data_IF_131066439292
#
_entry.id   IF_131066439292
#
_cell.length_a   1.000
_cell.length_b   1.000
_cell.length_c   1.000
_cell.angle_alpha   90.00
_cell.angle_beta   90.00
_cell.angle_gamma   90.00
#
_symmetry.space_group_name_H-M   'P 1'
#
loop_
_entity.id
_entity.type
_entity.pdbx_description
1 polymer ?
#
# COMPACT_ATOMS: atom_id res chain seq x y z
N UNK A 1 2.61 28.81 12.22
CA UNK A 1 3.34 27.71 12.05
C UNK A 1 1.86 26.57 12.75
N UNK A 2 1.00 25.50 11.82
CA UNK A 2 0.20 24.74 12.51
C UNK A 2 0.90 23.33 13.05
N UNK A 3 0.19 23.47 14.11
CA UNK A 3 0.73 22.49 15.05
C UNK A 3 0.30 21.26 14.34
N UNK A 4 2.10 20.93 13.65
CA UNK A 4 2.04 19.54 13.22
C UNK A 4 1.57 17.89 14.00
N UNK A 5 0.23 17.86 14.04
CA UNK A 5 0.13 16.61 14.27
C UNK A 5 0.99 15.46 14.35
N UNK A 6 1.76 15.02 15.64
CA UNK A 6 2.52 14.23 15.88
C UNK A 6 1.84 13.05 16.22
N UNK A 7 1.13 12.36 15.40
CA UNK A 7 0.52 11.27 16.12
C UNK A 7 1.51 10.35 16.11
N UNK A 8 2.33 9.78 15.43
CA UNK A 8 3.10 9.22 15.43
C UNK A 8 5.04 9.18 16.30
N UNK A 9 5.03 10.23 16.96
CA UNK A 9 6.10 10.33 17.73
C UNK A 9 6.58 8.58 18.73
N UNK A 10 7.54 8.52 18.20
CA UNK A 10 8.53 7.16 19.30
C UNK A 10 7.74 5.86 18.28
N UNK A 11 7.41 6.03 17.11
CA UNK A 11 6.68 4.94 15.96
C UNK A 11 7.29 4.80 15.45
N UNK A 12 7.60 3.29 14.99
CA UNK A 12 8.73 2.87 13.34
C UNK A 12 7.46 2.09 12.63
N UNK A 13 7.18 2.47 11.22
CA UNK A 13 6.67 1.61 9.90
C UNK A 13 7.47 1.39 9.19
N UNK A 14 6.85 -0.03 8.67
CA UNK A 14 7.41 -0.51 7.06
C UNK A 14 6.79 -0.23 6.07
N UNK A 15 6.95 0.31 5.11
CA UNK A 15 6.11 0.33 4.05
C UNK A 15 6.70 -0.58 2.52
N UNK A 16 6.08 -1.17 2.23
CA UNK A 16 6.37 -1.73 0.81
C UNK A 16 5.69 -1.20 -0.35
N UNK A 17 6.47 -1.38 -1.32
CA UNK A 17 6.34 -0.25 -2.64
C UNK A 17 6.45 1.46 -2.42
N UNK A 18 7.61 1.32 -1.52
CA UNK A 18 7.65 3.30 -1.14
C UNK A 18 8.32 3.81 -2.01
N UNK A 19 8.99 3.13 -3.01
CA UNK A 19 9.93 4.17 -3.91
C UNK A 19 9.28 5.01 -4.70
N UNK A 20 8.06 4.89 -5.06
CA UNK A 20 7.21 5.91 -5.54
C UNK A 20 5.51 6.01 -5.35
N UNK A 21 4.68 6.90 -5.89
CA UNK A 21 2.92 7.04 -6.11
C UNK A 21 2.51 7.02 -4.49
N UNK A 22 2.08 6.18 -4.51
CA UNK A 22 1.34 5.76 -2.52
C UNK A 22 2.08 5.72 -1.48
N UNK A 23 2.88 4.47 -2.32
CA UNK A 23 3.72 4.25 -1.18
C UNK A 23 4.97 5.56 -0.78
N UNK A 24 5.25 5.73 -1.63
CA UNK A 24 6.58 7.07 -1.11
C UNK A 24 5.28 7.95 -0.85
N UNK A 25 3.98 8.35 -0.82
CA UNK A 25 2.92 9.90 -0.01
C UNK A 25 2.56 9.24 1.33
N UNK A 26 2.32 7.51 1.41
CA UNK A 26 2.46 7.03 2.77
C UNK A 26 3.66 7.12 3.94
N UNK A 27 4.80 7.22 3.11
CA UNK A 27 5.90 7.10 3.45
C UNK A 27 6.23 8.64 4.33
N UNK A 28 6.29 9.16 3.33
CA UNK A 28 6.00 10.92 3.73
C UNK A 28 4.76 11.39 4.69
N UNK A 29 4.21 11.33 4.69
CA UNK A 29 2.79 11.48 5.44
C UNK A 29 3.08 10.91 6.71
N UNK A 30 3.22 9.64 7.30
CA UNK A 30 3.57 9.20 8.75
C UNK A 30 4.85 10.24 9.22
N UNK A 31 5.98 10.02 8.28
CA UNK A 31 7.09 10.87 8.27
C UNK A 31 6.68 12.04 9.33
N UNK A 32 5.83 12.97 8.16
CA UNK A 32 5.84 14.29 8.99
C UNK A 32 5.14 14.11 9.98
N UNK A 33 4.58 13.21 10.44
CA UNK A 33 3.45 13.04 11.63
C UNK A 33 4.54 12.33 12.69
N UNK A 34 5.91 12.19 12.53
CA UNK A 34 6.61 11.34 13.75
C UNK A 34 7.33 10.35 13.62
N UNK A 35 6.91 9.52 12.59
CA UNK A 35 7.14 8.44 12.43
C UNK A 35 8.76 8.25 12.10
N UNK A 36 9.52 7.07 12.59
CA UNK A 36 10.70 6.45 11.34
C UNK A 36 10.50 5.32 10.46
N UNK A 37 10.91 5.44 9.23
CA UNK A 37 10.35 4.44 8.43
C UNK A 37 11.42 4.05 7.98
N UNK A 38 11.14 2.44 7.40
CA UNK A 38 11.71 1.49 6.91
C UNK A 38 11.10 1.80 5.52
N UNK A 39 11.25 2.15 4.26
CA UNK A 39 11.17 2.30 3.21
C UNK A 39 11.35 0.72 2.08
N UNK A 40 10.95 0.13 1.45
CA UNK A 40 11.29 -1.25 0.82
C UNK A 40 10.58 -0.92 -0.47
N UNK A 41 11.10 -1.35 -1.37
CA UNK A 41 10.86 -1.27 -2.98
C UNK A 41 12.05 -2.11 -3.76
N UNK A 42 11.94 -2.78 -4.72
CA UNK A 42 12.33 -3.59 -5.67
C UNK A 42 13.86 -2.56 -6.35
N UNK A 43 13.42 -0.91 -6.01
CA UNK A 43 13.98 0.10 -7.40
C UNK A 43 15.06 0.81 -6.08
N UNK A 44 15.88 0.45 -6.36
CA UNK A 44 16.90 1.25 -5.04
C UNK A 44 17.17 2.78 -5.13
N UNK A 45 17.30 3.47 -6.67
CA UNK A 45 17.33 4.54 -6.55
C UNK A 45 15.75 5.14 -6.39
N UNK A 46 14.75 4.98 -6.55
CA UNK A 46 13.53 5.22 -6.40
C UNK A 46 13.38 5.72 -4.93
N UNK A 47 13.99 4.42 -4.24
CA UNK A 47 14.08 4.56 -2.64
C UNK A 47 14.93 5.11 -2.14
N UNK A 48 16.01 5.74 -2.36
CA UNK A 48 16.77 6.82 -1.83
C UNK A 48 16.18 8.52 -2.29
N UNK A 49 15.53 8.28 -3.06
CA UNK A 49 14.93 9.47 -3.12
C UNK A 49 14.08 9.67 -2.14
N UNK A 50 13.28 8.62 -1.76
CA UNK A 50 11.97 8.43 -0.75
C UNK A 50 12.74 8.86 0.53
N UNK A 51 13.67 8.67 0.74
CA UNK A 51 14.69 8.70 1.89
C UNK A 51 15.27 9.80 2.37
N UNK A 52 15.50 10.74 1.30
CA UNK A 52 16.27 12.01 0.91
C UNK A 52 14.56 12.67 1.63
N UNK A 53 13.73 12.79 1.16
CA UNK A 53 12.53 13.67 1.49
C UNK A 53 12.20 13.14 3.03
N UNK A 54 12.00 11.68 3.11
CA UNK A 54 12.04 11.47 4.79
C UNK A 54 13.14 12.30 5.56
N UNK A 55 14.12 12.35 5.45
CA UNK A 55 15.05 13.16 6.51
C UNK A 55 15.41 14.34 6.67
N UNK A 56 14.62 15.24 5.50
CA UNK A 56 13.82 16.49 5.40
C UNK A 56 12.26 16.53 6.50
N UNK A 57 11.94 15.30 6.70
CA UNK A 57 11.07 15.58 8.22
C UNK A 57 11.92 16.06 9.18
N UNK A 58 12.77 15.80 9.49
CA UNK A 58 13.78 14.73 11.02
C UNK A 58 13.23 13.75 11.25
N UNK A 59 13.40 13.11 10.50
CA UNK A 59 12.68 11.54 10.81
C UNK A 59 13.82 10.96 10.57
N UNK A 60 13.96 9.06 10.79
CA UNK A 60 14.93 8.41 10.79
C UNK A 60 14.38 8.00 9.00
N UNK A 61 15.02 7.50 7.94
CA UNK A 61 14.72 6.70 7.42
C UNK A 61 15.33 5.61 6.79
N UNK A 62 15.11 4.40 6.54
CA UNK A 62 16.18 3.44 5.76
C UNK A 62 15.64 2.68 4.66
N UNK A 63 16.64 2.90 3.64
CA UNK A 63 16.13 1.99 2.27
C UNK A 63 16.68 0.32 2.06
N UNK A 64 15.27 -0.20 1.90
CA UNK A 64 15.56 -1.85 2.08
C UNK A 64 15.39 -2.67 0.55
N UNK A 65 16.05 -2.66 -0.01
CA UNK A 65 16.02 -3.23 -1.57
C UNK A 65 14.91 -4.92 -0.86
N UNK A 66 13.88 -4.96 -1.84
CA UNK A 66 13.36 -6.25 -1.68
C UNK A 66 12.31 -6.40 -2.49
N UNK A 67 12.17 -7.82 -3.31
CA UNK A 67 11.41 -8.11 -4.25
C UNK A 67 10.21 -9.20 -3.27
N UNK A 68 9.13 -8.33 -2.85
CA UNK A 68 8.16 -8.88 -1.97
C UNK A 68 7.52 -10.19 -2.89
N UNK A 69 8.17 -11.00 -3.62
CA UNK A 69 7.45 -12.54 -4.14
C UNK A 69 8.30 -13.39 -4.29
N UNK A 70 9.60 -12.72 -3.04
CA UNK A 70 11.11 -13.84 -2.75
C UNK A 70 10.57 -13.72 -1.19
N UNK A 71 10.08 -15.22 -0.77
CA UNK A 71 10.24 -15.38 0.87
C UNK A 71 11.30 -14.76 1.57
N UNK A 72 12.52 -15.32 1.25
CA UNK A 72 13.77 -15.06 1.51
C UNK A 72 14.08 -13.39 2.15
N UNK A 73 13.52 -13.00 0.88
CA UNK A 73 14.04 -11.16 0.33
C UNK A 73 12.99 -10.52 2.00
N UNK A 74 11.70 -11.14 2.09
CA UNK A 74 10.51 -10.73 3.02
C UNK A 74 11.40 -10.90 4.43
N UNK A 75 11.86 -12.03 4.97
CA UNK A 75 12.52 -12.46 5.87
C UNK A 75 13.98 -11.76 5.99
N UNK A 76 14.92 -11.17 5.56
CA UNK A 76 15.82 -10.42 5.33
C UNK A 76 15.40 -8.79 5.58
N UNK A 77 14.29 -8.51 4.60
CA UNK A 77 14.07 -7.13 5.05
C UNK A 77 13.01 -6.80 6.38
N UNK A 78 11.86 -7.70 6.88
CA UNK A 78 11.62 -7.62 8.53
C UNK A 78 12.93 -7.71 9.15
N UNK A 79 13.93 -8.31 9.01
CA UNK A 79 14.78 -8.78 10.33
C UNK A 79 15.74 -7.22 9.87
N UNK A 80 15.96 -6.61 9.26
CA UNK A 80 16.74 -5.09 8.66
C UNK A 80 15.99 -4.45 9.69
N UNK A 81 14.65 -4.39 8.95
CA UNK A 81 13.95 -3.39 9.57
C UNK A 81 13.79 -2.89 11.15
N UNK A 82 13.28 -4.33 11.91
CA UNK A 82 13.51 -4.92 13.73
C UNK A 82 14.99 -4.27 13.84
N UNK A 83 16.20 -4.83 13.39
CA UNK A 83 17.15 -4.43 13.59
C UNK A 83 17.51 -3.13 13.61
N UNK A 84 16.96 -2.15 12.69
CA UNK A 84 17.47 -0.28 12.94
C UNK A 84 16.32 0.25 13.49
N UNK A 85 15.05 -0.34 13.97
CA UNK A 85 14.37 0.62 14.77
C UNK A 85 14.06 -0.31 16.49
N UNK A 86 14.21 -1.26 16.21
CA UNK A 86 13.91 -2.73 17.72
C UNK A 86 12.45 -2.87 17.70
N UNK A 87 11.79 -2.43 17.10
CA UNK A 87 10.43 -2.48 16.91
C UNK A 87 9.24 -1.78 15.33
N UNK A 88 8.44 -2.73 15.11
CA UNK A 88 7.69 -2.13 14.11
C UNK A 88 6.37 -1.81 14.30
N UNK A 89 5.87 -0.66 14.64
CA UNK A 89 4.41 -0.79 15.29
C UNK A 89 3.24 -0.14 14.08
N UNK A 90 3.89 -0.12 12.72
CA UNK A 90 2.65 0.13 11.41
C UNK A 90 3.10 -0.88 10.09
N UNK A 91 2.65 -1.48 9.69
CA UNK A 91 3.45 -2.37 8.50
C UNK A 91 1.97 -1.81 7.19
N UNK A 92 2.76 -1.34 6.63
CA UNK A 92 1.48 -0.93 5.32
C UNK A 92 2.58 -2.01 4.37
N UNK A 93 1.55 -2.99 3.89
CA UNK A 93 1.38 -3.57 2.66
C UNK A 93 0.90 -2.82 1.08
N UNK A 94 1.64 -2.15 0.75
CA UNK A 94 1.20 -1.33 -0.63
C UNK A 94 1.94 -1.56 -2.17
N UNK A 95 3.04 -2.79 -1.57
CA UNK A 95 3.55 -3.32 -3.18
C UNK A 95 2.32 -4.22 -3.86
N UNK A 96 2.52 -3.63 -5.26
CA UNK A 96 1.37 -4.42 -5.84
C UNK A 96 1.81 -4.44 -7.74
N UNK A 97 1.52 -5.34 -8.19
CA UNK A 97 1.60 -5.14 -9.77
C UNK A 97 0.21 -5.60 -10.72
N UNK A 98 -0.28 -4.83 -11.65
CA UNK A 98 -1.31 -5.07 -12.45
C UNK A 98 -0.96 -6.53 -13.52
N UNK A 99 -2.37 -6.78 -13.99
CA UNK A 99 -2.05 -7.76 -15.36
C UNK A 99 -1.81 -6.79 -16.61
N UNK A 100 -1.79 -5.82 -16.60
CA UNK A 100 -1.90 -4.71 -18.47
C UNK A 100 -2.99 -4.60 -18.85
N UNK A 101 -4.31 -4.99 -18.64
CA UNK A 101 -5.52 -5.03 -19.34
C UNK A 101 -5.38 -6.39 -20.49
N UNK A 102 -4.97 -7.18 -19.68
CA UNK A 102 -5.27 -8.69 -20.50
C UNK A 102 -6.47 -9.37 -20.73
N UNK A 103 -6.92 -9.69 -21.88
CA UNK A 103 -7.95 -10.68 -21.96
C UNK A 103 -7.68 -11.82 -21.36
N UNK A 104 -8.98 -12.45 -20.85
CA UNK A 104 -9.25 -14.36 -19.98
C UNK A 104 -8.31 -15.23 -20.53
N UNK A 105 -8.24 -14.98 -22.14
CA UNK A 105 -7.15 -15.96 -23.29
C UNK A 105 -5.64 -15.71 -23.35
N UNK A 106 -5.28 -14.59 -22.51
CA UNK A 106 -4.20 -13.74 -22.91
C UNK A 106 -3.06 -14.25 -21.53
N UNK A 107 -3.97 -14.20 -20.29
CA UNK A 107 -3.53 -14.76 -19.01
C UNK A 107 -3.12 -15.82 -19.00
N UNK A 108 -1.37 -15.92 -18.99
CA UNK A 108 -1.05 -17.25 -19.11
C UNK A 108 -0.34 -17.28 -16.92
N UNK A 109 0.12 -18.62 -17.08
CA UNK A 109 0.24 -19.37 -15.71
C UNK A 109 1.59 -18.31 -15.23
N UNK A 110 2.19 -17.72 -15.89
CA UNK A 110 3.38 -16.76 -15.82
C UNK A 110 3.15 -15.97 -14.89
N UNK A 111 2.27 -15.09 -15.52
CA UNK A 111 1.55 -13.37 -15.30
C UNK A 111 0.35 -13.54 -13.82
N UNK A 112 -0.56 -14.54 -13.80
CA UNK A 112 -0.96 -15.33 -13.01
C UNK A 112 -0.31 -14.78 -11.77
N UNK A 113 0.82 -16.11 -11.79
CA UNK A 113 1.75 -16.55 -10.12
C UNK A 113 2.76 -15.37 -9.78
N UNK A 114 2.87 -14.48 -10.89
CA UNK A 114 4.07 -13.02 -10.72
C UNK A 114 2.71 -12.52 -10.05
N UNK A 115 1.66 -12.54 -10.10
CA UNK A 115 0.59 -11.40 -9.48
C UNK A 115 0.04 -11.71 -8.32
N UNK A 116 0.11 -13.12 -8.14
CA UNK A 116 -0.24 -13.71 -6.79
C UNK A 116 1.07 -14.12 -5.96
N UNK A 117 2.08 -13.67 -6.24
CA UNK A 117 3.35 -13.75 -5.77
C UNK A 117 3.33 -12.62 -5.24
N UNK A 118 3.49 -11.31 -5.61
CA UNK A 118 3.43 -9.98 -5.35
C UNK A 118 1.94 -9.58 -4.55
N UNK A 119 1.00 -9.73 -4.72
CA UNK A 119 -0.40 -8.86 -4.40
C UNK A 119 -0.65 -9.84 -3.07
N UNK A 120 -0.33 -10.55 -3.20
CA UNK A 120 -1.21 -11.79 -2.01
C UNK A 120 -0.03 -12.29 -1.36
N UNK A 121 0.85 -13.60 -1.41
CA UNK A 121 1.79 -14.07 -0.96
C UNK A 121 2.77 -13.02 -0.50
N UNK A 122 3.21 -12.11 -1.30
CA UNK A 122 4.24 -11.04 -0.21
C UNK A 122 3.52 -10.74 0.91
N UNK A 123 2.67 -9.89 1.24
CA UNK A 123 1.66 -9.42 2.49
C UNK A 123 1.55 -10.29 2.99
N UNK A 124 0.51 -11.39 2.90
CA UNK A 124 0.71 -12.48 3.95
C UNK A 124 1.95 -12.53 4.84
N UNK A 125 3.08 -12.82 4.04
CA UNK A 125 4.23 -13.68 4.51
C UNK A 125 4.93 -12.52 5.79
N UNK A 126 5.05 -11.18 5.31
CA UNK A 126 5.88 -9.98 5.75
C UNK A 126 4.35 -9.77 6.85
N UNK A 127 3.27 -9.90 6.77
CA UNK A 127 2.23 -9.33 7.85
C UNK A 127 2.58 -10.61 8.71
N UNK A 128 2.93 -11.73 8.81
CA UNK A 128 2.75 -12.86 9.42
C UNK A 128 4.26 -12.97 10.21
N UNK A 129 5.61 -11.85 9.71
CA UNK A 129 6.53 -12.24 10.54
C UNK A 129 6.36 -10.79 11.54
N UNK A 130 5.56 -9.73 10.86
CA UNK A 130 5.75 -8.52 12.27
C UNK A 130 4.67 -8.84 12.76
N UNK A 131 3.55 -9.82 12.44
CA UNK A 131 2.85 -9.85 13.29
C UNK A 131 3.50 -10.73 14.84
N UNK A 132 4.48 -11.58 14.56
CA UNK A 132 5.21 -12.39 15.41
C UNK A 132 5.77 -11.67 16.54
N UNK A 133 6.39 -10.64 15.51
CA UNK A 133 7.04 -9.88 16.56
C UNK A 133 6.65 -8.72 17.24
N UNK A 134 5.47 -8.33 16.46
CA UNK A 134 4.28 -7.64 17.70
C UNK A 134 3.81 -8.06 18.69
N UNK A 135 3.33 -9.51 18.53
CA UNK A 135 2.85 -10.57 19.75
C UNK A 135 3.70 -10.60 20.76
N UNK A 136 5.22 -10.96 20.33
CA UNK A 136 6.29 -11.01 21.34
C UNK A 136 6.68 -9.89 22.38
N UNK A 137 6.38 -8.72 21.62
CA UNK A 137 7.00 -7.84 22.45
C UNK A 137 5.52 -6.75 22.82
N UNK A 138 4.69 -7.58 23.04
CA UNK A 138 2.95 -6.91 23.22
C UNK A 138 3.04 -5.46 22.57
N UNK A 139 3.09 -5.51 21.29
CA UNK A 139 2.91 -3.97 20.43
C UNK A 139 1.71 -4.03 20.10
N UNK A 140 0.34 -3.30 20.41
CA UNK A 140 -0.49 -3.11 19.86
C UNK A 140 -0.01 -2.67 18.51
N UNK A 141 0.18 -3.45 17.44
CA UNK A 141 0.03 -2.74 16.53
C UNK A 141 -0.86 -2.77 15.33
N UNK A 142 -0.52 -2.32 14.06
CA UNK A 142 -1.43 -1.98 12.76
C UNK A 142 -0.84 -2.22 11.58
N UNK A 143 -1.19 -3.07 11.17
CA UNK A 143 -1.33 -3.58 10.20
C UNK A 143 -2.16 -3.07 8.72
N UNK A 144 -1.71 -2.32 7.78
CA UNK A 144 -2.71 -2.02 6.29
C UNK A 144 -2.54 -2.42 5.03
N UNK A 145 -2.94 -2.73 4.42
CA UNK A 145 -3.04 -3.50 3.00
C UNK A 145 -3.89 -2.57 2.08
N UNK A 146 -2.89 -1.73 0.83
CA UNK A 146 -3.44 -1.32 -0.14
C UNK A 146 -3.77 -2.59 -1.22
N UNK A 147 -5.77 -2.79 -0.97
CA UNK A 147 -6.03 -3.16 -1.90
C UNK A 147 -6.31 -2.32 -3.34
N UNK A 148 -7.78 -2.41 -3.86
CA UNK A 148 -8.14 -2.01 -4.85
C UNK A 148 -9.45 -2.07 -4.92
N UNK A 149 -10.56 -1.04 -5.42
CA UNK A 149 -11.90 -0.82 -5.42
C UNK A 149 -12.17 -2.46 -6.48
N UNK A 150 -11.46 -2.31 -7.57
CA UNK A 150 -11.36 -3.79 -7.96
C UNK A 150 -11.40 -5.03 -6.95
N UNK A 151 -10.84 -4.92 -6.58
CA UNK A 151 -11.27 -6.35 -5.41
C UNK A 151 -12.34 -6.57 -5.01
N UNK A 152 -13.44 -5.55 -5.10
CA UNK A 152 -14.72 -5.39 -4.42
C UNK A 152 -15.70 -5.64 -5.87
N UNK A 153 -15.53 -4.80 -6.78
CA UNK A 153 -15.82 -5.01 -7.83
C UNK A 153 -15.16 -5.32 -9.45
N UNK A 154 -15.06 -6.47 -10.09
CA UNK A 154 -14.59 -6.94 -10.98
C UNK A 154 -15.11 -5.91 -11.92
N UNK A 155 -13.86 -5.69 -12.87
CA UNK A 155 -13.87 -5.03 -14.53
C UNK A 155 -13.45 -5.33 -15.48
N UNK A 156 -13.67 -5.79 -16.74
CA UNK A 156 -13.18 -6.11 -17.60
C UNK A 156 -11.67 -5.61 -17.78
N UNK A 157 -10.81 -6.39 -17.96
CA UNK A 157 -9.50 -6.47 -18.67
C UNK A 157 -8.41 -6.51 -17.40
N UNK A 158 -8.84 -6.88 -16.26
CA UNK A 158 -7.95 -7.05 -14.84
C UNK A 158 -8.26 -8.03 -13.77
N UNK A 159 -8.34 -9.66 -14.41
CA UNK A 159 -8.80 -10.39 -13.86
C UNK A 159 -8.00 -11.31 -12.62
N UNK A 160 -6.66 -11.37 -12.94
CA UNK A 160 -5.37 -11.66 -12.12
C UNK A 160 -5.62 -10.82 -11.37
N UNK A 161 -5.61 -9.24 -11.31
CA UNK A 161 -5.37 -7.76 -10.59
C UNK A 161 -6.72 -8.15 -9.75
N UNK A 162 -7.67 -8.26 -9.85
CA UNK A 162 -8.76 -7.64 -9.52
C UNK A 162 -8.91 -8.96 -8.42
N UNK A 163 -8.87 -10.19 -8.46
CA UNK A 163 -8.98 -11.52 -7.97
C UNK A 163 -8.07 -11.70 -7.19
N UNK A 164 -6.84 -11.22 -7.24
CA UNK A 164 -5.55 -10.83 -6.28
C UNK A 164 -5.98 -9.79 -5.58
N UNK A 165 -6.09 -8.46 -5.53
CA UNK A 165 -6.84 -7.69 -4.39
C UNK A 165 -7.88 -7.98 -3.74
N UNK A 166 -9.13 -9.08 -4.11
CA UNK A 166 -10.05 -9.59 -3.44
C UNK A 166 -9.44 -10.50 -2.54
N UNK A 167 -8.23 -11.24 -2.58
CA UNK A 167 -7.53 -12.30 -2.39
C UNK A 167 -7.22 -11.40 -1.25
N UNK A 168 -6.57 -10.79 -1.09
CA UNK A 168 -6.25 -9.55 -0.29
C UNK A 168 -6.95 -9.05 0.74
N UNK A 169 -8.19 -8.75 0.60
CA UNK A 169 -9.16 -8.86 1.54
C UNK A 169 -9.60 -9.19 2.51
N UNK A 170 -9.82 -10.47 2.25
CA UNK A 170 -10.08 -11.94 2.48
C UNK A 170 -9.04 -12.15 3.79
N UNK A 171 -7.65 -11.86 3.20
CA UNK A 171 -6.48 -12.51 4.04
C UNK A 171 -6.55 -11.19 5.20
N UNK A 172 -6.58 -9.79 5.31
CA UNK A 172 -6.88 -8.91 5.66
C UNK A 172 -7.78 -9.48 6.89
N UNK A 173 -9.61 -9.65 6.20
CA UNK A 173 -9.98 -10.24 7.43
C UNK A 173 -9.63 -11.38 8.42
N UNK A 174 -9.35 -12.20 7.27
CA UNK A 174 -8.66 -13.52 8.34
C UNK A 174 -7.86 -13.24 8.68
N UNK A 175 -6.34 -12.12 8.99
CA UNK A 175 -5.68 -11.77 9.93
C UNK A 175 -6.35 -11.26 10.74
N UNK A 176 -6.96 -9.91 10.95
CA UNK A 176 -7.81 -9.33 12.06
C UNK A 176 -8.18 -10.17 12.83
N UNK A 177 -9.16 -11.19 12.33
CA UNK A 177 -9.53 -12.35 13.49
C UNK A 177 -8.55 -12.66 14.67
N UNK A 178 -7.47 -13.21 13.44
CA UNK A 178 -6.48 -13.80 14.51
C UNK A 178 -5.79 -13.12 15.37
N UNK A 179 -5.18 -11.51 15.14
CA UNK A 179 -4.33 -10.92 15.69
C UNK A 179 -5.20 -9.55 15.91
N UNK A 180 -6.72 -9.82 16.71
CA UNK A 180 -7.63 -9.31 17.42
C UNK A 180 -7.15 -9.56 18.45
N UNK A 181 -7.10 -10.60 19.35
CA UNK A 181 -6.55 -11.05 20.66
C UNK A 181 -5.33 -10.35 21.30
N UNK A 182 -4.34 -10.00 20.64
CA UNK A 182 -3.55 -9.30 20.76
C UNK A 182 -3.51 -7.59 20.30
N UNK A 183 -4.55 -7.18 20.28
CA UNK A 183 -4.71 -5.18 20.65
C UNK A 183 -4.09 -5.47 18.76
N UNK A 184 -3.96 -6.27 17.85
CA UNK A 184 -3.18 -5.40 16.64
C UNK A 184 -4.37 -5.35 15.55
N UNK A 185 -4.46 -4.59 15.38
CA UNK A 185 -5.77 -4.12 13.70
C UNK A 185 -5.18 -4.17 12.34
N UNK A 186 -5.77 -4.86 11.97
CA UNK A 186 -5.63 -5.38 10.16
C UNK A 186 -6.67 -4.89 9.42
N UNK A 187 -6.35 -3.96 8.75
CA UNK A 187 -7.37 -3.10 8.11
C UNK A 187 -6.59 -2.90 6.26
N UNK A 188 -7.56 -2.86 5.61
CA UNK A 188 -7.36 -2.27 4.31
C UNK A 188 -8.08 -1.10 3.67
N UNK A 189 -7.19 -0.52 2.64
CA UNK A 189 -7.85 0.40 1.67
C UNK A 189 -8.19 0.19 0.48
N UNK A 190 -9.16 0.35 -0.22
CA UNK A 190 -8.97 -0.16 -1.92
C UNK A 190 -9.25 1.49 -2.55
N UNK A 191 -8.59 1.90 -3.30
CA UNK A 191 -8.51 3.04 -3.57
C UNK A 191 -9.27 2.76 -5.18
N UNK A 192 -10.03 4.31 -5.47
CA UNK A 192 -10.18 4.15 -7.06
C UNK A 192 -9.04 4.68 -7.90
N UNK A 193 -8.74 5.59 -8.85
CA UNK A 193 -8.28 6.57 -9.85
C UNK A 193 -7.35 7.24 -9.21
N UNK A 194 -5.93 6.93 -9.22
CA UNK A 194 -4.66 7.90 -8.56
C UNK A 194 -4.42 7.77 -8.92
N UNK A 195 -3.38 8.87 -9.32
CA UNK A 195 -2.56 9.53 -10.17
C UNK A 195 -1.48 8.95 -9.44
N UNK A 196 -0.25 8.13 -10.20
CA UNK A 196 0.38 7.54 -10.04
C UNK A 196 1.76 6.96 -11.03
N UNK A 197 3.09 6.74 -10.50
CA UNK A 197 3.66 6.05 -11.50
C UNK A 197 3.72 4.81 -12.25
N UNK A 198 2.38 4.10 -12.06
CA UNK A 198 1.79 2.94 -12.59
C UNK A 198 1.25 3.14 -13.92
N UNK A 199 1.00 4.19 -14.13
CA UNK A 199 0.00 4.92 -16.07
C UNK A 199 1.07 5.09 -16.46
N UNK A 200 2.74 5.69 -16.08
CA UNK A 200 3.40 5.90 -16.96
C UNK A 200 4.44 4.67 -17.82
N UNK A 201 3.87 3.45 -17.16
CA UNK A 201 4.58 2.39 -18.28
C UNK A 201 3.27 2.34 -19.27
N UNK A 202 1.88 2.18 -19.07
CA UNK A 202 1.06 2.57 -20.44
C UNK A 202 1.51 4.01 -21.08
N UNK A 203 1.71 5.27 -20.46
CA UNK A 203 2.23 5.89 -21.15
C UNK A 203 3.32 6.02 -22.04
N UNK A 204 4.16 5.05 -21.22
CA UNK A 204 5.76 4.98 -22.45
C UNK A 204 5.17 3.77 -23.56
N UNK A 205 4.74 2.92 -23.45
CA UNK A 205 4.07 1.84 -24.27
C UNK A 205 3.54 2.51 -25.11
N UNK A 206 2.59 3.55 -25.19
CA UNK A 206 2.11 4.18 -25.84
C UNK A 206 2.39 5.28 -26.81
N UNK A 207 3.99 5.74 -26.57
CA UNK A 207 4.80 7.11 -26.78
C UNK A 207 3.71 8.56 -26.09
N UNK A 208 3.11 8.55 -25.26
CA UNK A 208 2.30 9.33 -24.74
C UNK A 208 3.37 10.11 -23.54
N UNK A 209 3.00 11.85 -23.27
CA UNK A 209 3.65 12.57 -22.52
C UNK A 209 3.06 11.63 -21.07
N UNK A 210 3.71 11.90 -20.09
CA UNK A 210 3.73 11.11 -18.74
C UNK A 210 2.68 12.05 -17.94
N UNK A 211 1.38 10.99 -17.96
CA UNK A 211 0.51 10.94 -16.59
C UNK A 211 -0.52 11.29 -18.25
N UNK A 212 -0.74 10.62 -18.96
CA UNK A 212 -1.80 11.04 -20.40
C UNK A 212 -2.63 10.14 -19.83
N UNK A 213 -2.47 9.00 -19.62
CA UNK A 213 -2.98 7.58 -19.50
C UNK A 213 -3.94 8.06 -18.65
N UNK A 214 -3.78 8.40 -17.30
CA UNK A 214 -4.30 8.41 -16.00
C UNK A 214 -5.29 9.81 -16.09
N UNK A 215 -5.25 11.02 -17.08
CA UNK A 215 -6.16 12.04 -17.70
C UNK A 215 -6.89 11.55 -18.11
N UNK A 216 -6.40 10.67 -19.60
CA UNK A 216 -7.94 10.54 -20.48
C UNK A 216 -8.63 9.37 -19.76
N UNK A 217 -8.42 8.67 -18.96
CA UNK A 217 -9.24 7.67 -18.29
C UNK A 217 -9.90 8.28 -16.79
N UNK A 218 -9.47 9.03 -16.39
CA UNK A 218 -10.20 10.04 -15.38
C UNK A 218 -11.10 11.02 -16.01
N UNK A 219 -10.71 12.18 -17.58
CA UNK A 219 -11.56 12.62 -17.89
C UNK A 219 -12.66 11.74 -18.51
N UNK A 220 -12.49 10.61 -18.69
CA UNK A 220 -13.76 9.77 -19.56
C UNK A 220 -14.50 8.98 -17.79
N UNK A 221 -14.02 8.68 -17.10
CA UNK A 221 -14.53 8.21 -15.76
C UNK A 221 -15.68 9.76 -15.05
N UNK A 222 -14.79 10.93 -15.37
CA UNK A 222 -15.78 12.08 -14.82
C UNK A 222 -16.78 12.44 -16.28
N UNK A 223 -16.86 12.13 -17.43
CA UNK A 223 -17.98 12.66 -17.94
C UNK A 223 -18.68 11.63 -18.07
N UNK A 224 -18.94 10.38 -17.78
CA UNK A 224 -19.38 8.97 -17.54
C UNK A 224 -20.02 8.90 -15.90
N UNK A 225 -19.54 10.26 -15.55
CA UNK A 225 -19.89 10.30 -13.71
C UNK A 225 -19.42 9.33 -12.54
N UNK A 226 -18.59 8.27 -13.64
CA UNK A 226 -18.13 7.06 -12.57
C UNK A 226 -17.40 8.08 -11.14
N UNK A 227 -16.37 8.78 -11.62
CA UNK A 227 -16.05 10.25 -10.23
C UNK A 227 -16.96 11.08 -9.67
N UNK A 228 -17.51 10.35 -8.86
CA UNK A 228 -18.48 11.62 -8.37
C UNK A 228 -18.03 12.94 -7.63
N UNK A 229 -16.74 12.80 -6.83
CA UNK A 229 -15.97 14.01 -6.54
C UNK A 229 -15.18 14.74 -8.07
N UNK A 230 -15.70 14.38 -8.85
CA UNK A 230 -15.02 15.06 -10.27
C UNK A 230 -13.63 15.74 -10.00
N UNK A 231 -12.93 14.74 -9.49
CA UNK A 231 -11.29 14.40 -9.48
C UNK A 231 -10.79 13.64 -9.28
N UNK A 232 -9.53 13.19 -10.18
CA UNK A 232 -8.71 12.09 -10.21
C UNK A 232 -8.02 12.31 -8.60
N UNK A 233 -8.11 11.00 -7.88
CA UNK A 233 -7.62 11.02 -6.77
C UNK A 233 -6.14 10.80 -6.85
N UNK A 234 -4.78 11.62 -5.63
CA UNK A 234 -3.43 11.23 -5.34
C UNK A 234 -3.18 10.76 -4.29
N UNK A 235 -2.23 10.54 -4.30
CA UNK A 235 -1.24 9.53 -3.42
C UNK A 235 -1.48 9.89 -2.01
N UNK A 236 -1.68 11.40 -1.59
CA UNK A 236 -1.98 11.90 -0.41
C UNK A 236 -3.62 12.02 -0.14
N UNK A 237 -4.19 11.74 -0.76
CA UNK A 237 -5.57 11.07 -0.54
C UNK A 237 -5.67 9.51 0.10
N UNK A 238 -4.61 8.51 -0.02
CA UNK A 238 -4.28 7.50 0.46
C UNK A 238 -3.96 7.36 1.64
N UNK A 239 -2.44 8.43 1.63
CA UNK A 239 -1.68 8.37 2.52
C UNK A 239 -2.48 9.12 4.14
N UNK A 240 -3.24 9.83 3.58
CA UNK A 240 -4.40 10.58 4.66
C UNK A 240 -4.99 9.33 5.21
N UNK A 241 -5.83 8.24 4.62
CA UNK A 241 -6.38 7.30 5.06
C UNK A 241 -5.57 6.59 5.77
N UNK A 242 -4.48 6.08 5.21
CA UNK A 242 -3.58 5.20 5.97
C UNK A 242 -3.42 5.60 7.31
N UNK A 243 -2.64 7.05 7.61
CA UNK A 243 -2.40 7.47 8.52
C UNK A 243 -3.44 7.77 9.61
N UNK A 244 -5.13 7.84 9.03
CA UNK A 244 -6.09 7.86 9.85
C UNK A 244 -5.99 5.76 10.19
N UNK A 245 -6.42 4.93 9.91
CA UNK A 245 -6.31 3.97 9.55
C UNK A 245 -4.52 3.52 10.98
N UNK A 246 -3.92 3.88 10.81
CA UNK A 246 -2.42 3.38 11.66
C UNK A 246 -2.56 4.33 12.85
N UNK A 247 -3.46 5.05 13.14
CA UNK A 247 -3.58 6.39 14.61
C UNK A 247 -4.73 5.54 15.83
N UNK A 248 -4.61 5.91 16.54
CA UNK A 248 -5.54 5.37 17.59
C UNK A 248 -6.96 5.93 17.27
N UNK A 249 -7.06 6.93 16.17
CA UNK A 249 -8.51 7.23 16.21
C UNK A 249 -9.38 6.19 15.34
N UNK A 250 -8.24 4.79 14.89
CA UNK A 250 -8.96 4.00 14.58
C UNK A 250 -9.04 2.58 14.98
N UNK A 251 -8.44 3.21 16.55
CA UNK A 251 -8.05 1.54 17.75
C UNK A 251 -9.29 0.80 17.15
N UNK A 252 -10.77 1.07 17.43
CA UNK A 252 -11.74 0.15 17.49
C UNK A 252 -12.26 -0.58 15.48
N UNK A 253 -11.43 -0.39 15.11
CA UNK A 253 -11.71 -0.70 13.27
C UNK A 253 -10.34 -1.64 12.94
N UNK A 254 -11.02 -2.76 12.69
CA UNK A 254 -10.06 -3.84 12.29
C UNK A 254 -11.08 -4.90 11.43
N UNK A 255 -10.44 -5.51 10.29
CA UNK A 255 -11.05 -5.88 9.22
C UNK A 255 -11.99 -5.64 8.18
N UNK A 256 -11.59 -4.09 7.88
CA UNK A 256 -12.26 -3.53 7.45
C UNK A 256 -11.40 -3.50 6.10
N UNK A 257 -12.21 -2.83 4.86
CA UNK A 257 -11.91 -2.47 3.73
C UNK A 257 -12.32 -1.41 3.01
N UNK A 258 -11.42 -0.05 3.24
CA UNK A 258 -12.05 0.96 3.18
C UNK A 258 -12.12 1.51 1.71
N UNK A 259 -13.18 2.12 1.41
CA UNK A 259 -12.77 2.51 -0.22
C UNK A 259 -12.53 3.88 0.09
N UNK A 260 -11.60 4.76 -0.44
CA UNK A 260 -10.83 6.07 -0.89
C UNK A 260 -10.86 6.51 -2.44
N UNK A 261 -12.00 6.35 -3.08
CA UNK A 261 -11.98 6.01 -4.53
C UNK A 261 -13.28 7.06 -5.53
N UNK A 262 -12.88 8.27 -4.53
CA UNK A 262 -13.68 9.44 -5.19
C UNK A 262 -15.38 9.54 -5.51
N UNK A 263 -15.70 7.92 -4.70
CA UNK A 263 -17.56 7.78 -5.30
C UNK A 263 -17.54 7.09 -6.30
N UNK A 264 -16.26 6.30 -6.61
CA UNK A 264 -16.51 5.19 -7.86
C UNK A 264 -17.21 3.57 -7.19
N UNK A 265 -16.92 3.51 -5.66
CA UNK A 265 -17.50 2.30 -5.49
C UNK A 265 -17.82 2.70 -4.30
N UNK A 266 -19.22 1.98 -3.63
CA UNK A 266 -20.12 2.28 -2.27
C UNK A 266 -20.03 1.27 -1.35
N UNK A 267 -19.69 -0.36 -1.86
CA UNK A 267 -19.99 -1.68 -1.45
C UNK A 267 -18.17 -1.97 -0.29
#
# INVERSE_FOLDING_TARGET
MGNELKRFAGKSALITGAGGGIGRGISLRLAREGADIAACDIDQERLDETIVHIKETGRQGIALVCDVAQEGEIENTAKRALAAFGKIDILVNNAGIGDTNKSFDEIDADLWDKVYAVNVKGPFFLSRRIAMDMIEKKIAGKIISIASTEGKTNRAGSLAYASSKRALIGITQGLAIQLAPHGITVNAICPGLIDTPIWHKADREMDLPLGSMVKMVGDTAMEQRQLKLLRIGTPDDIAAAVAFLASEDASYMTGQAINVCGGMEFS
#
